data_IF_595591231789
#
_entry.id   IF_595591231789
#
_cell.length_a   1.000
_cell.length_b   1.000
_cell.length_c   1.000
_cell.angle_alpha   90.00
_cell.angle_beta   90.00
_cell.angle_gamma   90.00
#
_symmetry.space_group_name_H-M   'P 1'
#
loop_
_entity.id
_entity.type
_entity.pdbx_description
1 polymer ?
#
# COMPACT_ATOMS: atom_id res chain seq x y z
N UNK A 1 -25.88 -53.78 4.34
CA UNK A 1 -24.47 -53.29 3.80
C UNK A 1 -23.78 -53.50 5.56
N UNK A 2 -22.74 -55.00 5.43
CA UNK A 2 -21.90 -55.07 6.62
C UNK A 2 -20.97 -53.64 7.09
N UNK A 3 -20.77 -52.92 8.36
CA UNK A 3 -20.00 -51.89 8.41
C UNK A 3 -18.64 -52.57 8.23
N UNK A 4 -17.76 -52.45 7.81
CA UNK A 4 -16.34 -52.24 7.50
C UNK A 4 -15.48 -51.86 8.83
N UNK A 5 -15.24 -52.37 9.74
CA UNK A 5 -13.98 -52.07 10.78
C UNK A 5 -13.31 -51.51 10.48
N UNK A 6 -12.39 -50.43 10.36
CA UNK A 6 -11.00 -50.14 10.06
C UNK A 6 -10.25 -50.60 11.51
N UNK A 7 -9.29 -51.16 10.71
CA UNK A 7 -8.48 -52.00 11.74
C UNK A 7 -6.97 -50.76 12.75
N UNK A 8 -7.51 -51.32 14.05
CA UNK A 8 -6.57 -50.81 14.97
C UNK A 8 -5.47 -50.52 14.47
N UNK A 9 -4.15 -49.44 14.63
CA UNK A 9 -3.29 -49.52 14.89
C UNK A 9 -2.26 -50.02 15.68
N UNK A 10 -1.20 -50.81 15.37
CA UNK A 10 -0.53 -51.91 16.17
C UNK A 10 0.32 -51.04 16.47
N UNK A 11 0.88 -51.27 18.42
CA UNK A 11 1.13 -50.70 19.28
C UNK A 11 3.04 -50.49 18.79
N UNK A 12 3.32 -51.16 18.12
CA UNK A 12 5.05 -50.99 17.50
C UNK A 12 5.71 -49.79 16.67
N UNK A 13 4.19 -48.98 16.34
CA UNK A 13 4.70 -47.60 15.55
C UNK A 13 4.53 -46.69 16.00
N UNK A 14 3.96 -46.58 17.18
CA UNK A 14 3.94 -45.44 17.91
C UNK A 14 5.70 -45.46 19.06
N UNK A 15 6.07 -46.53 19.05
CA UNK A 15 7.92 -46.53 19.82
C UNK A 15 8.67 -45.88 18.78
N UNK A 16 8.49 -45.91 17.34
CA UNK A 16 9.58 -45.31 16.58
C UNK A 16 9.54 -43.91 15.82
N UNK A 17 8.54 -43.14 16.15
CA UNK A 17 7.72 -41.96 16.09
C UNK A 17 8.41 -41.16 17.33
N UNK A 18 8.87 -41.60 18.68
CA UNK A 18 9.56 -40.91 19.79
C UNK A 18 10.81 -41.31 19.82
N UNK A 19 11.64 -41.55 19.03
CA UNK A 19 12.88 -42.09 19.18
C UNK A 19 13.62 -41.20 17.87
N UNK A 20 13.23 -40.67 17.37
CA UNK A 20 13.48 -39.79 16.01
C UNK A 20 13.19 -38.22 16.55
N UNK A 21 12.92 -37.30 17.78
CA UNK A 21 12.84 -36.20 18.33
C UNK A 21 13.82 -35.59 18.98
N UNK A 22 14.98 -36.90 19.35
CA UNK A 22 16.20 -36.41 20.59
C UNK A 22 17.43 -36.17 19.84
N UNK A 23 17.54 -36.30 19.09
CA UNK A 23 18.86 -36.61 17.92
C UNK A 23 18.78 -34.55 17.31
N UNK A 24 18.94 -34.01 18.57
CA UNK A 24 19.38 -32.52 18.17
C UNK A 24 20.99 -32.30 18.51
N UNK A 25 22.18 -31.94 17.84
CA UNK A 25 23.79 -32.11 18.25
C UNK A 25 23.92 -30.54 19.23
N UNK A 26 23.94 -30.68 20.09
CA UNK A 26 24.77 -29.62 21.31
C UNK A 26 25.57 -28.76 20.26
N UNK A 27 25.03 -27.32 20.09
CA UNK A 27 25.90 -26.09 19.66
C UNK A 27 26.99 -25.47 20.63
N UNK A 28 28.03 -25.42 20.62
CA UNK A 28 28.63 -24.74 21.35
C UNK A 28 28.57 -23.40 21.55
N UNK A 29 27.79 -23.13 22.68
CA UNK A 29 28.27 -21.50 23.45
C UNK A 29 29.52 -20.54 22.69
N UNK A 30 29.99 -20.31 22.21
CA UNK A 30 30.77 -19.10 21.86
C UNK A 30 30.19 -17.62 22.38
N UNK A 31 31.03 -17.03 23.74
CA UNK A 31 30.98 -16.27 24.17
C UNK A 31 30.46 -14.98 23.54
N UNK A 32 29.15 -14.04 23.64
CA UNK A 32 29.10 -12.97 23.34
C UNK A 32 29.07 -12.29 24.52
N UNK A 33 30.07 -11.76 24.96
CA UNK A 33 30.26 -10.48 26.08
C UNK A 33 30.28 -9.54 26.01
N UNK A 34 28.72 -8.91 25.38
CA UNK A 34 28.08 -7.32 25.02
C UNK A 34 26.77 -7.18 25.85
N UNK A 35 26.26 -7.63 27.05
CA UNK A 35 25.50 -6.82 27.78
C UNK A 35 25.03 -5.82 27.72
N UNK A 36 24.40 -4.85 27.88
CA UNK A 36 24.43 -3.38 28.43
C UNK A 36 23.59 -3.44 30.03
N UNK A 37 24.16 -2.49 30.73
CA UNK A 37 24.16 -2.41 32.07
C UNK A 37 22.45 -1.99 31.84
N UNK A 38 21.81 -3.03 33.46
CA UNK A 38 20.48 -2.82 33.46
C UNK A 38 20.42 -1.18 34.47
N UNK A 39 19.58 -0.32 33.59
CA UNK A 39 19.09 1.20 33.69
C UNK A 39 18.47 1.01 35.09
N UNK A 40 19.40 1.85 36.17
CA UNK A 40 18.39 2.20 37.25
C UNK A 40 17.03 3.14 37.82
N UNK A 41 15.92 2.34 38.25
CA UNK A 41 14.88 2.74 38.05
C UNK A 41 14.82 4.59 39.12
N UNK A 42 14.83 5.27 38.88
CA UNK A 42 14.73 6.49 39.21
C UNK A 42 14.74 7.93 38.77
N UNK A 43 15.22 8.12 37.80
CA UNK A 43 15.43 9.16 36.88
C UNK A 43 14.04 9.68 35.94
N UNK A 44 13.49 10.83 36.08
CA UNK A 44 12.25 11.14 35.13
C UNK A 44 13.05 11.74 33.81
N UNK A 45 12.31 11.00 32.57
CA UNK A 45 12.88 11.11 31.39
C UNK A 45 13.49 12.48 31.04
N UNK A 46 14.19 12.53 30.39
CA UNK A 46 15.10 13.57 29.75
C UNK A 46 14.74 13.78 28.29
N UNK A 47 13.76 14.90 28.23
CA UNK A 47 13.34 14.91 26.80
C UNK A 47 14.15 15.45 25.34
N UNK A 48 14.40 14.27 25.23
CA UNK A 48 15.66 13.84 23.96
C UNK A 48 14.54 14.66 22.74
N UNK A 49 14.43 15.13 22.36
CA UNK A 49 14.04 15.54 20.73
C UNK A 49 14.26 14.96 19.94
N UNK A 50 13.93 13.61 19.41
CA UNK A 50 13.75 13.10 17.84
C UNK A 50 14.10 14.06 16.51
N UNK A 51 14.83 14.12 16.06
CA UNK A 51 15.67 14.61 14.52
C UNK A 51 14.80 14.29 13.55
N UNK A 52 13.74 15.05 13.23
CA UNK A 52 12.80 14.96 12.49
C UNK A 52 13.22 14.83 10.81
N UNK A 53 13.71 13.79 10.52
CA UNK A 53 14.72 13.53 8.85
C UNK A 53 14.57 12.56 8.57
N UNK A 54 13.90 11.58 8.50
CA UNK A 54 13.59 10.17 7.25
C UNK A 54 12.36 9.87 6.83
N UNK A 55 11.61 10.87 6.03
CA UNK A 55 10.95 10.36 4.50
C UNK A 55 10.52 9.02 4.87
N UNK A 56 9.30 9.18 5.10
CA UNK A 56 7.88 8.58 4.41
C UNK A 56 6.89 9.01 4.10
N UNK A 57 6.39 8.71 2.93
CA UNK A 57 5.06 8.86 2.49
C UNK A 57 4.68 10.12 2.63
N UNK A 58 5.13 11.44 1.87
CA UNK A 58 4.29 12.28 1.25
C UNK A 58 2.80 11.66 0.20
N UNK A 59 1.48 11.93 0.81
CA UNK A 59 0.71 11.85 0.24
C UNK A 59 0.47 13.19 -0.82
N UNK A 60 0.85 13.32 -1.87
CA UNK A 60 0.45 14.31 -2.27
C UNK A 60 -0.87 15.03 -2.51
N UNK A 61 -1.35 16.10 -1.33
CA UNK A 61 -1.99 17.25 -1.58
C UNK A 61 -1.50 17.36 -3.06
N UNK A 62 -2.31 16.85 -4.06
CA UNK A 62 -2.87 18.38 -4.66
C UNK A 62 -2.55 19.51 -4.63
N UNK A 63 -1.82 20.15 -4.66
CA UNK A 63 -1.84 22.18 -4.81
C UNK A 63 -3.28 22.45 -6.10
N UNK A 64 -3.90 23.10 -5.57
CA UNK A 64 -4.55 23.06 -6.69
C UNK A 64 -4.25 25.21 -7.22
N UNK A 65 -2.84 24.94 -7.98
CA UNK A 65 -2.91 26.22 -8.86
C UNK A 65 -2.87 26.02 -10.38
N UNK A 66 -3.77 26.15 -11.30
CA UNK A 66 -3.97 26.49 -12.29
C UNK A 66 -5.03 25.38 -12.86
N UNK A 67 -6.43 25.70 -13.11
CA UNK A 67 -7.20 25.54 -13.39
C UNK A 67 -8.41 26.22 -13.66
N UNK A 68 -8.07 27.94 -14.23
CA UNK A 68 -9.70 28.34 -14.32
C UNK A 68 -10.39 27.86 -14.98
N UNK A 69 -11.29 26.97 -14.69
CA UNK A 69 -12.79 26.95 -15.05
C UNK A 69 -13.37 27.41 -14.34
N UNK A 70 -14.40 27.96 -14.84
CA UNK A 70 -15.66 28.41 -14.18
C UNK A 70 -16.56 27.27 -13.09
N UNK A 71 -15.97 27.04 -12.21
CA UNK A 71 -16.84 26.23 -11.04
C UNK A 71 -18.08 26.46 -10.81
N UNK A 72 -18.95 25.35 -10.54
CA UNK A 72 -20.14 25.61 -9.63
C UNK A 72 -20.24 26.73 -8.76
N UNK A 73 -21.15 27.93 -8.83
CA UNK A 73 -20.81 28.48 -7.67
C UNK A 73 -20.69 27.82 -6.16
N UNK A 74 -19.67 28.59 -5.95
CA UNK A 74 -18.72 28.40 -4.36
C UNK A 74 -20.01 28.57 -3.48
N UNK A 75 -20.87 27.40 -3.38
CA UNK A 75 -21.93 26.85 -2.31
C UNK A 75 -21.29 26.90 -0.99
N UNK A 76 -21.04 27.88 -0.27
CA UNK A 76 -20.61 28.02 0.85
C UNK A 76 -20.65 27.00 1.73
N UNK A 77 -19.62 26.21 1.82
CA UNK A 77 -19.90 25.03 2.70
C UNK A 77 -20.59 25.79 3.96
N UNK A 78 -22.09 24.89 4.17
CA UNK A 78 -22.67 25.32 5.52
C UNK A 78 -22.18 25.65 6.80
N UNK A 79 -22.28 26.86 6.77
CA UNK A 79 -21.58 27.07 8.52
C UNK A 79 -22.09 26.18 9.62
N UNK A 80 -20.82 25.35 9.82
CA UNK A 80 -21.46 24.52 10.85
C UNK A 80 -21.88 25.40 11.87
N UNK A 81 -23.61 25.25 11.92
CA UNK A 81 -24.66 25.72 12.93
C UNK A 81 -24.34 24.96 14.18
N UNK A 82 -23.50 26.78 15.26
CA UNK A 82 -23.33 26.15 16.40
C UNK A 82 -24.02 25.00 17.62
N UNK A 83 -23.45 23.49 17.62
CA UNK A 83 -23.89 22.84 18.49
C UNK A 83 -25.11 23.18 19.37
N UNK A 84 -26.10 23.03 19.05
CA UNK A 84 -27.03 23.57 20.14
C UNK A 84 -26.74 22.71 21.37
N UNK A 85 -26.18 23.01 22.43
CA UNK A 85 -26.11 22.49 23.65
C UNK A 85 -27.27 21.37 24.00
N UNK A 86 -27.35 20.14 23.78
CA UNK A 86 -27.80 19.07 24.24
C UNK A 86 -28.59 19.62 25.86
N UNK A 87 -29.98 19.45 25.32
CA UNK A 87 -31.25 19.86 27.01
C UNK A 87 -30.40 18.69 27.94
N UNK A 88 -30.02 18.84 29.38
CA UNK A 88 -29.27 17.54 29.83
C UNK A 88 -30.77 16.83 29.88
N UNK A 89 -31.73 17.59 30.60
CA UNK A 89 -33.20 16.87 30.79
C UNK A 89 -33.65 16.10 29.90
N UNK A 90 -33.33 16.24 28.51
CA UNK A 90 -33.94 15.33 27.35
C UNK A 90 -32.91 14.38 26.83
N UNK A 91 -31.80 14.35 27.42
CA UNK A 91 -30.47 13.54 27.57
C UNK A 91 -30.69 12.36 28.78
N UNK A 92 -31.18 12.94 29.82
CA UNK A 92 -31.55 11.82 30.71
C UNK A 92 -32.90 11.16 30.61
N UNK A 93 -33.91 12.05 29.68
CA UNK A 93 -34.89 11.19 29.58
C UNK A 93 -34.59 9.80 28.35
N UNK A 94 -34.38 10.24 27.40
CA UNK A 94 -33.97 9.70 26.26
C UNK A 94 -32.79 8.14 26.28
N UNK A 95 -31.82 8.50 26.94
CA UNK A 95 -30.81 7.47 27.37
C UNK A 95 -31.34 6.71 28.89
N UNK A 96 -31.66 5.53 28.35
CA UNK A 96 -32.27 5.06 29.53
C UNK A 96 -31.14 3.69 30.01
N UNK A 97 -31.05 3.38 31.29
CA UNK A 97 -30.13 1.94 32.15
C UNK A 97 -30.04 0.60 30.82
N UNK A 98 -31.24 0.62 30.02
CA UNK A 98 -31.17 -0.60 29.26
C UNK A 98 -30.75 -0.21 27.93
N UNK A 99 -30.58 1.18 27.51
CA UNK A 99 -30.05 1.59 26.30
C UNK A 99 -27.85 1.55 26.64
N UNK A 100 -27.51 2.26 28.32
CA UNK A 100 -26.52 1.88 28.15
C UNK A 100 -26.11 0.41 28.33
N UNK A 101 -26.63 -0.26 29.07
CA UNK A 101 -26.92 -1.98 28.37
C UNK A 101 -26.30 -2.49 27.19
N UNK A 102 -27.25 -2.11 26.38
CA UNK A 102 -27.29 -2.79 25.32
C UNK A 102 -26.12 -2.01 24.40
N UNK A 103 -25.49 -0.93 24.81
CA UNK A 103 -24.03 -0.81 23.83
C UNK A 103 -22.53 -1.51 24.88
N UNK A 104 -23.35 -1.80 26.20
CA UNK A 104 -21.84 -2.35 26.71
C UNK A 104 -21.69 -3.58 25.94
N UNK A 105 -23.10 -4.50 25.70
CA UNK A 105 -23.34 -5.57 25.34
C UNK A 105 -22.45 -5.49 23.66
N UNK A 106 -23.14 -4.51 23.01
CA UNK A 106 -22.35 -4.01 21.48
C UNK A 106 -21.04 -4.28 21.48
N UNK A 107 -20.57 -2.89 22.74
CA UNK A 107 -18.70 -3.51 23.27
C UNK A 107 -18.21 -4.38 22.97
N UNK A 108 -19.04 -5.64 23.73
CA UNK A 108 -18.35 -6.97 24.19
C UNK A 108 -18.19 -7.77 22.80
N UNK A 109 -19.55 -7.96 21.99
CA UNK A 109 -19.55 -8.51 20.97
C UNK A 109 -18.45 -7.73 19.87
N UNK A 110 -18.09 -6.85 19.81
CA UNK A 110 -17.09 -6.01 18.64
C UNK A 110 -15.57 -6.36 19.67
N UNK A 111 -15.48 -6.24 20.63
CA UNK A 111 -14.55 -7.08 20.85
C UNK A 111 -14.06 -8.74 20.52
N UNK A 112 -14.95 -9.28 20.80
CA UNK A 112 -14.80 -10.94 20.44
C UNK A 112 -14.73 -10.82 18.61
N UNK A 113 -15.85 -9.78 18.01
CA UNK A 113 -15.46 -9.91 16.86
C UNK A 113 -14.05 -9.42 16.14
N UNK A 114 -13.60 -8.21 16.92
CA UNK A 114 -12.11 -8.37 16.60
C UNK A 114 -11.26 -9.29 16.72
N UNK A 115 -11.22 -9.97 17.81
CA UNK A 115 -10.34 -10.97 18.13
C UNK A 115 -10.37 -12.37 16.97
N UNK A 116 -11.57 -12.93 16.52
CA UNK A 116 -12.19 -13.74 15.73
C UNK A 116 -11.82 -13.39 14.21
N UNK A 117 -12.17 -12.23 14.02
CA UNK A 117 -12.04 -11.78 12.58
C UNK A 117 -10.86 -10.80 11.78
N UNK A 118 -10.31 -10.44 12.49
CA UNK A 118 -9.07 -9.63 12.60
C UNK A 118 -8.18 -10.17 12.80
N UNK A 119 -7.05 -10.40 11.73
CA UNK A 119 -5.80 -10.75 11.73
C UNK A 119 -4.45 -10.23 11.99
N UNK A 120 -4.88 -9.26 11.13
CA UNK A 120 -4.21 -7.88 11.78
C UNK A 120 -3.44 -7.03 12.81
N UNK A 121 -2.26 -7.23 13.38
CA UNK A 121 -2.14 -6.80 14.94
C UNK A 121 -2.48 -5.71 15.00
N UNK A 122 -2.43 -4.69 13.74
CA UNK A 122 -1.90 -3.20 14.01
C UNK A 122 -3.61 -2.77 13.89
N UNK A 123 -4.55 -3.20 12.79
CA UNK A 123 -5.59 -2.75 13.24
C UNK A 123 -6.20 -3.30 14.23
N UNK A 124 -5.92 -4.61 14.74
CA UNK A 124 -6.44 -5.57 15.66
C UNK A 124 -6.55 -4.03 17.19
N UNK A 125 -5.18 -3.80 17.61
CA UNK A 125 -4.69 -2.51 18.79
C UNK A 125 -5.61 -1.74 18.27
N UNK A 126 -5.48 -1.14 17.20
CA UNK A 126 -6.48 0.10 17.01
C UNK A 126 -7.59 0.05 17.34
N UNK A 127 -8.68 -0.51 17.13
CA UNK A 127 -10.01 -1.13 16.93
C UNK A 127 -10.10 -1.46 18.82
N UNK A 128 -9.27 -1.94 19.19
CA UNK A 128 -9.05 -2.32 20.94
C UNK A 128 -9.28 -1.49 21.18
N UNK A 129 -8.30 0.15 21.33
CA UNK A 129 -8.61 1.07 22.03
C UNK A 129 -9.57 1.71 21.69
N UNK A 130 -10.23 1.75 20.37
CA UNK A 130 -11.81 2.57 20.71
C UNK A 130 -12.09 1.89 21.14
N UNK A 131 -12.79 0.72 21.14
CA UNK A 131 -13.50 0.01 22.26
C UNK A 131 -12.96 0.31 24.01
N UNK A 132 -12.10 -0.07 24.20
CA UNK A 132 -11.66 0.86 25.69
C UNK A 132 -12.32 2.32 25.52
N UNK A 133 -12.02 3.55 24.72
CA UNK A 133 -12.22 4.27 24.91
C UNK A 133 -13.29 4.63 25.41
N UNK A 134 -14.60 3.86 24.01
CA UNK A 134 -15.85 3.54 24.07
C UNK A 134 -16.51 3.09 25.56
N UNK A 135 -15.90 2.78 26.25
CA UNK A 135 -16.09 2.13 27.78
C UNK A 135 -15.84 3.03 28.97
N UNK A 136 -14.73 3.53 28.29
CA UNK A 136 -14.08 4.25 29.50
C UNK A 136 -15.51 5.69 29.41
N UNK A 137 -16.19 6.01 27.97
CA UNK A 137 -17.20 7.22 27.77
C UNK A 137 -18.30 6.24 28.08
N UNK A 138 -18.80 5.31 28.41
CA UNK A 138 -19.90 4.62 28.66
C UNK A 138 -19.86 4.75 30.60
N UNK A 139 -18.84 4.88 31.06
CA UNK A 139 -18.46 4.60 32.57
C UNK A 139 -18.79 6.19 33.10
N UNK A 140 -18.21 6.93 31.81
CA UNK A 140 -18.68 8.41 32.76
C UNK A 140 -19.62 8.89 32.52
N UNK A 141 -20.60 8.63 32.32
CA UNK A 141 -22.11 8.66 32.60
C UNK A 141 -23.19 9.02 30.84
N UNK A 142 -24.43 9.73 31.24
CA UNK A 142 -25.05 9.39 30.12
C UNK A 142 -24.57 10.46 29.12
N UNK A 143 -24.34 11.64 30.00
CA UNK A 143 -23.77 12.80 28.83
C UNK A 143 -23.03 12.35 27.88
N UNK A 144 -22.11 11.34 27.68
CA UNK A 144 -20.87 11.06 26.66
C UNK A 144 -21.20 10.12 26.08
N UNK A 145 -22.78 9.65 25.86
CA UNK A 145 -23.12 8.30 25.13
C UNK A 145 -23.41 8.31 23.66
N UNK A 146 -23.40 9.66 22.81
CA UNK A 146 -23.30 9.67 21.63
C UNK A 146 -21.81 9.59 21.33
N UNK A 147 -21.13 10.03 22.02
CA UNK A 147 -19.46 9.68 21.18
C UNK A 147 -19.27 8.22 21.30
N UNK A 148 -19.27 7.22 22.45
CA UNK A 148 -19.64 6.36 22.91
C UNK A 148 -19.73 5.54 21.87
N UNK A 149 -21.09 5.70 21.03
CA UNK A 149 -22.22 4.97 20.13
C UNK A 149 -21.12 5.13 18.92
N UNK A 150 -20.70 6.14 19.05
CA UNK A 150 -19.42 6.92 17.71
C UNK A 150 -18.61 5.76 17.75
N UNK A 151 -17.81 5.92 18.59
CA UNK A 151 -16.72 4.39 18.68
C UNK A 151 -17.18 3.55 18.73
N UNK A 152 -17.82 3.25 19.01
CA UNK A 152 -18.99 1.86 18.68
C UNK A 152 -18.98 1.21 17.30
N UNK A 153 -19.91 2.10 16.97
CA UNK A 153 -19.93 2.47 15.32
C UNK A 153 -19.12 1.98 14.38
N UNK A 154 -18.06 3.25 14.56
CA UNK A 154 -16.96 3.10 13.94
C UNK A 154 -16.20 1.79 13.78
N UNK A 155 -16.07 1.19 15.09
CA UNK A 155 -15.36 0.29 15.07
C UNK A 155 -16.19 -1.34 14.56
N UNK A 156 -17.28 -1.38 14.63
CA UNK A 156 -18.47 -2.25 13.70
C UNK A 156 -18.32 -1.78 12.25
N UNK A 157 -17.94 -0.86 11.92
CA UNK A 157 -18.01 -0.68 10.40
C UNK A 157 -16.81 -0.82 9.89
N UNK A 158 -15.52 -0.85 10.74
CA UNK A 158 -14.19 -0.90 10.19
C UNK A 158 -14.31 -2.93 10.06
N UNK A 159 -14.80 -3.60 11.15
CA UNK A 159 -14.78 -5.13 11.00
C UNK A 159 -15.71 -5.34 9.62
N UNK A 160 -16.99 -4.86 9.76
CA UNK A 160 -17.44 -5.01 8.69
C UNK A 160 -16.37 -4.88 6.97
N UNK A 161 -16.05 -3.82 7.05
CA UNK A 161 -15.40 -3.29 5.97
C UNK A 161 -13.86 -4.86 5.64
N UNK A 162 -13.29 -4.65 6.82
CA UNK A 162 -12.39 -5.99 6.85
C UNK A 162 -12.87 -7.75 6.50
N UNK A 163 -14.30 -7.74 7.21
CA UNK A 163 -14.94 -9.13 6.99
C UNK A 163 -15.07 -9.08 5.06
N UNK A 164 -15.28 -7.95 4.49
CA UNK A 164 -15.65 -7.99 3.02
C UNK A 164 -14.11 -8.17 2.11
N UNK A 165 -12.66 -7.20 2.89
CA UNK A 165 -11.82 -7.21 1.66
C UNK A 165 -11.28 -8.78 1.69
N UNK A 166 -11.62 -9.76 2.40
CA UNK A 166 -10.78 -11.34 1.99
C UNK A 166 -11.78 -11.86 0.59
N UNK A 167 -12.76 -11.35 0.56
CA UNK A 167 -13.98 -11.73 -0.62
C UNK A 167 -13.07 -11.16 -1.57
N UNK A 168 -13.06 -9.95 -1.61
CA UNK A 168 -12.80 -9.06 -2.74
C UNK A 168 -11.22 -9.12 -3.30
N UNK A 169 -10.32 -9.48 -2.40
CA UNK A 169 -9.24 -9.57 -2.48
C UNK A 169 -8.63 -11.46 -3.26
N UNK A 170 -9.80 -12.17 -3.30
CA UNK A 170 -9.70 -13.46 -4.47
C UNK A 170 -10.65 -13.34 -5.34
N UNK A 171 -11.52 -12.55 -4.93
CA UNK A 171 -12.59 -12.71 -6.51
C UNK A 171 -11.79 -11.48 -7.92
N UNK A 172 -11.06 -10.59 -7.34
CA UNK A 172 -10.06 -9.48 -8.19
C UNK A 172 -8.54 -9.39 -8.22
N UNK A 173 -8.20 -9.60 -6.88
CA UNK A 173 -7.11 -9.30 -7.14
C UNK A 173 -5.87 -10.73 -7.53
N UNK A 174 -6.47 -11.63 -7.44
CA UNK A 174 -5.98 -13.08 -7.87
C UNK A 174 -6.00 -13.03 -9.64
N UNK A 175 -6.96 -12.97 -10.27
CA UNK A 175 -7.08 -12.41 -12.05
C UNK A 175 -6.40 -11.64 -11.95
N UNK A 176 -6.29 -10.37 -11.19
CA UNK A 176 -5.56 -9.69 -11.73
C UNK A 176 -4.26 -9.42 -11.24
N UNK A 177 -3.49 -10.30 -10.65
CA UNK A 177 -1.89 -10.79 -10.73
C UNK A 177 -1.66 -11.78 -11.60
N UNK A 178 -2.66 -12.71 -11.75
CA UNK A 178 -2.18 -13.72 -13.39
C UNK A 178 -2.41 -12.60 -14.94
N UNK A 179 -3.03 -11.33 -14.85
CA UNK A 179 -3.36 -10.74 -15.66
C UNK A 179 -1.95 -9.48 -15.73
N UNK A 180 -1.51 -8.90 -14.90
CA UNK A 180 -0.09 -8.76 -14.65
C UNK A 180 0.99 -9.06 -14.78
N UNK A 181 0.98 -10.09 -14.48
CA UNK A 181 2.06 -11.52 -14.50
C UNK A 181 1.81 -11.84 -16.02
N UNK A 182 0.97 -12.51 -16.81
CA UNK A 182 0.96 -12.82 -18.21
C UNK A 182 1.23 -11.43 -19.24
N UNK A 183 0.96 -9.87 -19.12
CA UNK A 183 1.91 -8.96 -19.37
C UNK A 183 3.20 -9.08 -19.12
N UNK A 184 3.68 -9.01 -18.16
CA UNK A 184 5.10 -9.33 -17.70
C UNK A 184 5.78 -10.10 -18.66
N UNK A 185 5.13 -11.65 -18.46
CA UNK A 185 5.65 -12.48 -19.18
C UNK A 185 5.76 -12.48 -21.25
N UNK A 186 4.42 -12.03 -21.67
CA UNK A 186 4.24 -11.80 -22.79
C UNK A 186 5.01 -10.63 -23.25
N UNK A 187 5.36 -9.09 -22.39
CA UNK A 187 6.54 -8.35 -22.90
C UNK A 187 7.84 -8.75 -22.53
N UNK A 188 8.25 -9.60 -22.08
CA UNK A 188 9.22 -10.27 -21.50
C UNK A 188 9.80 -11.18 -22.61
N UNK A 189 8.78 -12.17 -23.46
CA UNK A 189 9.25 -12.62 -24.45
C UNK A 189 9.42 -12.00 -25.21
N UNK A 190 8.43 -10.99 -25.63
CA UNK A 190 8.76 -9.69 -27.46
C UNK A 190 10.21 -9.41 -27.09
N UNK A 191 10.69 -9.01 -26.16
CA UNK A 191 11.67 -8.30 -25.53
C UNK A 191 13.13 -8.68 -26.02
N UNK A 192 13.00 -10.89 -25.58
CA UNK A 192 13.92 -11.51 -25.57
C UNK A 192 14.27 -11.53 -27.31
N UNK A 193 12.88 -11.54 -27.85
CA UNK A 193 12.92 -11.88 -29.16
C UNK A 193 13.83 -10.81 -29.35
N UNK A 194 13.61 -9.42 -29.42
CA UNK A 194 13.93 -8.49 -30.35
C UNK A 194 15.54 -8.00 -30.39
N UNK A 195 15.85 -8.70 -28.58
CA UNK A 195 17.43 -8.15 -28.29
C UNK A 195 18.07 -9.14 -29.56
N UNK A 196 17.69 -10.19 -29.60
CA UNK A 196 18.36 -11.76 -30.28
C UNK A 196 18.13 -10.95 -31.34
N UNK A 197 17.46 -10.10 -32.37
CA UNK A 197 17.47 -10.18 -33.93
C UNK A 197 18.68 -9.33 -34.16
N UNK A 198 19.22 -9.59 -35.32
CA UNK A 198 20.10 -8.45 -35.50
C UNK A 198 19.33 -7.32 -36.42
N UNK A 199 20.18 -6.16 -36.39
CA UNK A 199 18.84 -4.88 -36.80
C UNK A 199 18.96 -4.81 -38.13
N UNK A 200 19.49 -5.69 -38.88
CA UNK A 200 19.67 -5.67 -40.39
C UNK A 200 18.58 -6.60 -40.43
N UNK A 201 18.05 -7.50 -40.11
CA UNK A 201 16.92 -8.66 -40.28
C UNK A 201 16.18 -8.33 -40.33
N UNK A 202 15.32 -7.09 -39.45
CA UNK A 202 14.56 -6.39 -39.07
C UNK A 202 13.93 -5.43 -39.73
N UNK A 203 14.54 -4.51 -40.54
CA UNK A 203 14.67 -3.66 -41.87
C UNK A 203 13.97 -2.60 -40.76
N UNK A 204 14.68 -2.41 -39.72
CA UNK A 204 14.03 -0.94 -38.78
C UNK A 204 15.53 -0.35 -38.73
N UNK A 205 15.06 1.15 -38.58
CA UNK A 205 16.76 2.40 -38.00
C UNK A 205 16.93 1.99 -37.02
N UNK A 206 18.15 2.15 -36.61
CA UNK A 206 18.94 2.19 -35.28
C UNK A 206 18.45 2.78 -33.92
N UNK A 207 17.55 3.85 -34.46
CA UNK A 207 16.70 4.62 -33.74
C UNK A 207 15.44 4.25 -33.06
N UNK A 208 14.42 3.60 -34.65
CA UNK A 208 13.56 2.93 -34.06
C UNK A 208 13.89 1.52 -33.26
N UNK A 209 14.89 0.57 -33.63
CA UNK A 209 15.24 -0.37 -32.24
C UNK A 209 15.78 0.39 -30.91
N UNK A 210 15.95 1.26 -30.17
CA UNK A 210 16.34 1.82 -29.48
C UNK A 210 15.25 2.66 -28.45
N UNK A 211 13.96 3.28 -29.51
CA UNK A 211 12.82 3.88 -28.88
C UNK A 211 12.02 2.44 -28.65
N UNK A 212 11.95 1.26 -29.46
CA UNK A 212 11.27 0.25 -29.09
C UNK A 212 11.36 -0.88 -27.34
N UNK A 213 12.74 -0.69 -27.93
CA UNK A 213 13.95 -1.24 -26.68
C UNK A 213 13.41 -0.56 -25.42
N UNK A 214 13.51 1.03 -25.69
CA UNK A 214 12.52 1.67 -24.32
C UNK A 214 11.47 1.85 -23.82
N UNK A 215 10.63 1.72 -24.63
CA UNK A 215 9.09 1.46 -24.58
C UNK A 215 8.84 -0.24 -24.12
N UNK A 216 9.60 -1.37 -24.34
CA UNK A 216 9.29 -2.82 -24.12
C UNK A 216 9.79 -2.32 -22.44
N UNK A 217 11.16 -1.73 -22.46
CA UNK A 217 11.93 -1.44 -20.60
C UNK A 217 10.46 -0.85 -19.99
N UNK A 218 9.88 0.48 -19.82
CA UNK A 218 8.94 1.32 -19.68
C UNK A 218 7.85 0.09 -19.08
N UNK A 219 7.42 -0.68 -20.04
CA UNK A 219 6.35 -1.66 -20.19
C UNK A 219 6.42 -2.32 -18.53
N UNK A 220 7.45 -3.16 -18.42
CA UNK A 220 8.20 -4.26 -17.77
C UNK A 220 8.41 -3.21 -16.37
N UNK A 221 8.69 -1.67 -16.43
CA UNK A 221 8.81 -1.14 -15.45
C UNK A 221 7.29 -0.89 -14.79
N UNK A 222 6.09 -0.86 -15.53
CA UNK A 222 4.47 -0.24 -14.95
C UNK A 222 4.04 -1.92 -14.51
N UNK A 223 4.38 -2.96 -15.12
CA UNK A 223 4.00 -3.94 -14.53
C UNK A 223 4.49 -4.31 -12.82
N UNK A 224 6.19 -4.10 -13.10
CA UNK A 224 6.68 -4.23 -11.93
C UNK A 224 6.02 -3.38 -10.66
N UNK A 225 5.52 -1.79 -10.70
CA UNK A 225 5.30 -1.08 -10.14
C UNK A 225 3.74 -1.54 -9.61
N UNK A 226 3.45 -2.22 -10.52
CA UNK A 226 1.37 -2.60 -10.68
C UNK A 226 1.35 -3.85 -9.50
N UNK A 227 2.62 -4.99 -9.87
CA UNK A 227 2.58 -5.75 -9.22
C UNK A 227 3.02 -5.94 -7.42
N UNK A 228 4.16 -4.99 -7.72
CA UNK A 228 4.47 -4.58 -6.33
C UNK A 228 3.00 -4.02 -5.20
N UNK A 229 2.96 -2.51 -5.81
CA UNK A 229 1.58 -2.46 -5.51
C UNK A 229 0.60 -3.41 -4.78
N UNK A 230 0.09 -3.65 -5.90
CA UNK A 230 -1.13 -5.18 -5.74
C UNK A 230 -0.74 -6.35 -4.62
N UNK A 231 0.51 -6.52 -3.99
CA UNK A 231 1.03 -7.25 -3.22
C UNK A 231 1.06 -6.61 -2.03
N UNK A 232 1.25 -5.48 -1.86
CA UNK A 232 1.27 -3.79 -0.85
C UNK A 232 0.27 -4.11 -0.63
N UNK A 233 -1.15 -3.86 -1.36
CA UNK A 233 -2.51 -3.82 -1.15
C UNK A 233 -3.27 -5.08 -0.42
N UNK A 234 -2.88 -6.05 -1.47
CA UNK A 234 -3.25 -6.98 -1.35
C UNK A 234 -3.33 -8.27 0.50
N UNK A 235 -1.85 -7.89 0.54
CA UNK A 235 -0.94 -8.55 1.73
C UNK A 235 -0.48 -7.47 2.70
N UNK A 236 -0.45 -6.75 2.97
CA UNK A 236 0.18 -5.66 3.79
C UNK A 236 -0.57 -5.03 4.68
N UNK A 237 -1.65 -4.54 3.96
CA UNK A 237 -2.53 -3.31 3.73
C UNK A 237 -3.53 -4.13 3.94
N UNK A 238 -4.23 -5.01 3.17
CA UNK A 238 -5.77 -5.49 3.12
C UNK A 238 -6.46 -3.99 3.10
N UNK A 239 -6.11 -3.48 1.88
CA UNK A 239 -7.11 -2.48 1.72
C UNK A 239 -7.26 -2.34 0.37
N UNK A 240 -7.40 -3.28 -0.63
CA UNK A 240 -7.99 -3.44 -2.11
C UNK A 240 -9.13 -2.85 -2.34
N UNK A 241 -9.08 -2.02 -3.14
CA UNK A 241 -10.59 -1.22 -3.27
C UNK A 241 -10.54 -1.61 -5.00
N UNK A 242 -11.62 -1.47 -5.59
CA UNK A 242 -12.03 -2.10 -7.25
C UNK A 242 -12.18 -0.84 -7.64
N UNK A 243 -12.10 0.15 -6.82
CA UNK A 243 -11.45 1.64 -7.93
C UNK A 243 -10.37 1.58 -8.20
N UNK A 244 -9.60 1.01 -8.31
CA UNK A 244 -8.31 1.03 -8.45
C UNK A 244 -7.94 0.53 -9.50
N UNK A 245 -8.70 -0.85 -9.95
CA UNK A 245 -8.81 -1.52 -11.14
C UNK A 245 -8.30 -0.92 -12.54
N UNK A 246 -9.02 0.37 -12.83
CA UNK A 246 -8.22 1.16 -13.60
C UNK A 246 -7.13 1.19 -13.49
N UNK A 247 -6.17 1.65 -12.45
CA UNK A 247 -5.10 1.82 -12.18
C UNK A 247 -4.02 0.78 -12.79
N UNK A 248 -4.14 -0.22 -12.18
CA UNK A 248 -3.41 -1.90 -12.30
C UNK A 248 -3.44 -2.25 -13.60
N UNK A 249 -4.72 -2.20 -14.17
CA UNK A 249 -5.10 -2.32 -15.61
C UNK A 249 -4.11 -1.03 -16.68
N UNK A 250 -4.18 -0.39 -16.36
CA UNK A 250 -3.74 1.02 -17.34
C UNK A 250 -2.49 0.81 -16.85
N UNK A 251 -1.86 0.34 -16.27
CA UNK A 251 0.11 0.77 -15.82
C UNK A 251 0.85 0.04 -16.85
N UNK A 252 0.89 -1.00 -17.33
CA UNK A 252 1.42 -1.38 -18.34
C UNK A 252 1.44 -0.32 -19.29
N UNK A 253 0.28 -0.12 -19.50
CA UNK A 253 0.02 0.76 -20.78
C UNK A 253 0.47 2.24 -20.16
N UNK A 254 0.84 2.73 -19.61
CA UNK A 254 1.49 4.16 -19.12
C UNK A 254 2.47 3.77 -19.34
N UNK A 255 3.63 2.55 -18.53
CA UNK A 255 4.16 2.42 -18.66
C UNK A 255 5.40 2.29 -20.28
N UNK A 256 4.65 1.29 -21.09
CA UNK A 256 5.23 1.59 -22.34
C UNK A 256 5.28 3.35 -23.36
N UNK A 257 4.17 3.98 -22.78
CA UNK A 257 4.28 5.75 -23.35
C UNK A 257 5.15 6.06 -22.63
N UNK A 258 5.20 5.78 -21.05
CA UNK A 258 6.32 7.03 -20.49
C UNK A 258 7.87 6.09 -20.92
N UNK A 259 8.22 5.18 -21.77
CA UNK A 259 9.33 4.00 -22.34
C UNK A 259 9.68 5.37 -23.71
N UNK A 260 8.45 5.18 -24.13
CA UNK A 260 8.69 6.09 -25.52
C UNK A 260 8.95 7.40 -24.84
N UNK A 261 8.14 8.27 -24.08
CA UNK A 261 8.85 9.76 -24.08
C UNK A 261 10.39 9.85 -23.31
N UNK A 262 10.72 8.85 -22.50
CA UNK A 262 12.21 8.77 -22.30
C UNK A 262 12.97 8.57 -23.64
N UNK A 263 12.90 7.92 -24.11
CA UNK A 263 13.56 8.01 -25.06
C UNK A 263 13.73 8.74 -26.14
N UNK A 264 12.64 9.79 -26.34
CA UNK A 264 12.50 10.99 -27.13
C UNK A 264 13.39 12.30 -26.19
N UNK A 265 13.00 12.43 -24.76
CA UNK A 265 13.47 13.59 -24.33
C UNK A 265 15.25 13.05 -24.07
N UNK A 266 15.39 11.69 -23.74
CA UNK A 266 17.08 11.96 -23.93
C UNK A 266 17.32 11.82 -25.61
N UNK A 267 16.93 11.52 -26.77
CA UNK A 267 17.33 11.92 -27.65
C UNK A 267 17.28 13.06 -28.10
N UNK A 268 16.48 14.02 -27.80
CA UNK A 268 16.78 15.40 -27.77
C UNK A 268 17.64 16.27 -27.30
N UNK A 269 18.65 15.21 -26.25
CA UNK A 269 19.31 16.12 -25.64
C UNK A 269 19.36 16.37 -24.63
N UNK A 270 17.74 16.61 -23.68
CA UNK A 270 17.19 17.04 -22.74
C UNK A 270 17.60 17.60 -21.71
N UNK A 271 18.15 15.77 -21.35
CA UNK A 271 18.60 15.31 -20.14
C UNK A 271 20.41 15.14 -20.44
N UNK A 272 20.81 15.89 -20.61
CA UNK A 272 22.21 15.88 -20.58
C UNK A 272 22.74 15.68 -19.07
N UNK A 273 22.70 14.34 -18.72
CA UNK A 273 23.35 13.99 -17.49
C UNK A 273 24.81 13.73 -17.22
N UNK A 274 25.66 13.88 -18.39
CA UNK A 274 26.92 13.83 -18.60
C UNK A 274 27.18 15.49 -19.36
N UNK A 275 28.04 16.08 -18.97
CA UNK A 275 28.52 17.35 -19.33
C UNK A 275 29.05 18.15 -20.08
N UNK A 276 28.85 19.42 -20.73
CA UNK A 276 29.50 19.52 -22.35
C UNK A 276 30.09 18.80 -23.08
N UNK A 277 29.46 17.98 -24.06
CA UNK A 277 30.27 16.86 -24.84
C UNK A 277 30.47 15.27 -24.34
N UNK A 278 29.89 15.12 -23.68
CA UNK A 278 29.58 13.75 -23.68
C UNK A 278 27.88 13.51 -23.94
N UNK A 279 28.12 12.89 -25.11
CA UNK A 279 27.08 11.89 -25.30
C UNK A 279 26.15 10.82 -24.68
N UNK A 280 25.58 10.85 -23.82
CA UNK A 280 24.87 9.18 -23.17
C UNK A 280 24.24 8.28 -24.22
N UNK A 281 25.25 7.64 -24.81
CA UNK A 281 25.31 6.89 -26.42
C UNK A 281 24.86 5.72 -26.09
N UNK A 282 24.93 5.05 -24.56
CA UNK A 282 24.99 3.93 -24.24
C UNK A 282 23.43 3.54 -24.04
N UNK A 283 22.91 2.31 -25.15
CA UNK A 283 21.29 2.20 -24.68
C UNK A 283 20.74 1.50 -23.62
N UNK A 284 21.80 0.99 -22.99
CA UNK A 284 21.63 0.15 -21.10
C UNK A 284 21.29 1.77 -20.28
N UNK A 285 21.88 2.71 -20.56
CA UNK A 285 21.74 3.65 -19.43
C UNK A 285 19.90 4.28 -19.76
N UNK A 286 19.57 4.40 -20.81
CA UNK A 286 18.29 4.75 -21.45
C UNK A 286 17.00 3.65 -21.20
N UNK A 287 17.75 2.46 -21.16
CA UNK A 287 16.91 1.61 -21.09
C UNK A 287 16.73 1.17 -19.48
N UNK A 288 17.62 1.68 -18.12
CA UNK A 288 16.85 1.87 -17.10
C UNK A 288 16.30 2.83 -16.48
N UNK A 289 16.52 3.83 -17.36
CA UNK A 289 15.61 5.21 -16.87
C UNK A 289 14.19 4.74 -17.20
N UNK A 290 14.14 4.25 -18.36
CA UNK A 290 12.63 4.22 -19.11
C UNK A 290 12.21 3.04 -18.18
N UNK A 291 12.41 2.07 -17.89
CA UNK A 291 12.47 0.88 -16.44
C UNK A 291 11.84 1.92 -15.07
N UNK A 292 12.76 2.67 -14.70
CA UNK A 292 12.90 3.45 -13.57
C UNK A 292 11.54 4.12 -13.56
N UNK A 293 11.34 4.78 -14.34
CA UNK A 293 10.29 5.98 -14.81
C UNK A 293 9.44 5.03 -14.91
N UNK A 294 9.11 4.30 -15.87
CA UNK A 294 7.79 3.00 -15.90
C UNK A 294 7.16 2.38 -14.40
N UNK A 295 8.59 2.15 -13.67
CA UNK A 295 8.53 1.68 -12.32
C UNK A 295 7.23 2.96 -11.49
N UNK A 296 7.89 4.06 -11.35
CA UNK A 296 7.54 4.78 -10.96
C UNK A 296 6.93 6.46 -11.39
N UNK A 297 5.63 5.69 -11.65
CA UNK A 297 4.75 6.93 -12.20
C UNK A 297 4.93 8.83 -11.33
N UNK A 298 5.26 8.66 -10.35
CA UNK A 298 5.08 9.82 -9.67
C UNK A 298 6.74 10.74 -9.90
N UNK A 299 8.07 10.07 -10.43
CA UNK A 299 8.96 10.64 -10.47
C UNK A 299 8.98 10.76 -11.94
N UNK A 300 8.44 10.05 -13.05
CA UNK A 300 7.91 10.46 -14.27
C UNK A 300 7.12 11.87 -14.40
N UNK A 301 6.04 12.44 -13.38
CA UNK A 301 5.56 13.63 -13.93
C UNK A 301 6.23 14.17 -12.87
N UNK A 302 7.14 14.24 -12.41
CA UNK A 302 8.06 15.32 -11.87
C UNK A 302 9.15 15.50 -13.12
N UNK A 303 9.97 14.27 -13.31
CA UNK A 303 10.69 14.68 -14.68
C UNK A 303 9.99 15.70 -15.56
N UNK A 304 8.46 15.69 -16.45
CA UNK A 304 8.02 16.09 -17.26
C UNK A 304 7.66 17.43 -16.64
N UNK A 305 7.39 17.83 -15.21
CA UNK A 305 7.24 19.23 -14.98
C UNK A 305 8.94 19.82 -14.71
N UNK A 306 9.75 19.08 -15.00
CA UNK A 306 10.98 19.43 -14.98
C UNK A 306 11.25 20.13 -16.32
N UNK A 307 11.03 19.19 -17.22
CA UNK A 307 11.06 19.36 -18.80
C UNK A 307 10.37 20.61 -19.00
N UNK A 308 9.28 20.36 -18.79
CA UNK A 308 8.27 21.54 -19.43
C UNK A 308 8.95 23.18 -18.74
N UNK A 309 9.38 23.26 -17.49
CA UNK A 309 9.76 24.44 -17.40
C UNK A 309 10.73 24.94 -17.44
N UNK A 310 11.85 24.14 -18.41
CA UNK A 310 12.59 24.45 -19.06
C UNK A 310 12.44 25.08 -20.29
N UNK A 311 11.36 24.39 -20.71
CA UNK A 311 10.84 25.71 -21.94
C UNK A 311 9.85 26.54 -21.74
N UNK A 312 9.42 26.73 -20.70
CA UNK A 312 8.64 27.88 -20.08
C UNK A 312 9.10 28.59 -19.79
N UNK A 313 10.54 29.01 -19.17
CA UNK A 313 11.61 29.43 -18.85
C UNK A 313 12.00 30.27 -19.98
N UNK A 314 11.76 29.87 -20.86
CA UNK A 314 12.62 30.09 -22.58
C UNK A 314 12.20 31.75 -23.23
N UNK A 315 10.81 31.40 -22.71
CA UNK A 315 9.83 32.46 -23.51
C UNK A 315 9.78 33.61 -22.63
N UNK A 316 10.37 33.81 -20.92
CA UNK A 316 10.42 34.84 -20.58
C UNK A 316 11.12 36.35 -20.88
N UNK A 317 12.04 35.61 -21.24
CA UNK A 317 13.75 36.60 -21.47
C UNK A 317 13.68 37.25 -22.55
N UNK A 318 12.60 37.80 -23.58
CA UNK A 318 12.55 38.20 -24.94
C UNK A 318 11.79 39.66 -24.51
#
# INVERSE_FOLDING_TARGET
MPDEIAPEPQPEEIEMAEEVLEAQPEADSEVISDLPVPISPGQPPEETAPSSDEVLADETRLSPEASAEPGPDSGTAPKQEKALDASEQLVAVLITQKSLKALWERADRAQDAVKTNIKALGIARELLTLIQSARNEILAGKDRYEEAERYINEVEFRIQLSQQMPIWGKTYGLPLFIYEFVWGLATLVVLLYWINQPIAALGVTTDFYYLFGCIMWGGIGGVVGALISLVKHLSIDQDFDRQHLLWYVGSPIVGYGVGAVIYLVLSAGLLSLTGPGQDISSPFIMYTLAWLCGYQQNIFTDLLKRVLKVFAVGEGDK
#
